data_IF_077102932253
#
_entry.id   IF_077102932253
#
_cell.length_a   1.000
_cell.length_b   1.000
_cell.length_c   1.000
_cell.angle_alpha   90.00
_cell.angle_beta   90.00
_cell.angle_gamma   90.00
#
_symmetry.space_group_name_H-M   'P 1'
#
loop_
_entity.id
_entity.type
_entity.pdbx_description
1 polymer ?
#
# COMPACT_ATOMS: atom_id res chain seq x y z
N UNK A 1 17.66 39.10 28.61
CA UNK A 1 16.36 38.24 28.57
C UNK A 1 15.26 38.66 28.00
N UNK A 2 15.86 39.90 27.27
CA UNK A 2 14.67 40.32 26.23
C UNK A 2 14.68 39.70 24.37
N UNK A 3 16.30 39.24 24.20
CA UNK A 3 16.63 39.06 22.77
C UNK A 3 16.22 37.52 22.56
N UNK A 4 16.28 36.25 23.95
CA UNK A 4 15.80 34.87 23.35
C UNK A 4 14.34 35.27 23.28
N UNK A 5 13.29 35.99 23.24
CA UNK A 5 12.36 36.07 22.58
C UNK A 5 11.72 36.73 21.07
N UNK A 6 12.94 36.55 20.58
CA UNK A 6 12.77 37.22 19.26
C UNK A 6 12.17 36.09 18.39
N UNK A 7 11.31 36.25 17.68
CA UNK A 7 10.77 35.16 16.80
C UNK A 7 10.69 35.72 15.48
N UNK A 8 11.75 35.03 14.66
CA UNK A 8 11.59 34.68 13.46
C UNK A 8 10.50 34.44 12.54
N UNK A 9 10.30 35.26 11.57
CA UNK A 9 9.07 34.69 10.27
C UNK A 9 9.69 33.85 9.52
N UNK A 10 9.33 32.45 9.03
CA UNK A 10 9.88 31.19 8.68
C UNK A 10 9.02 30.78 7.21
N UNK A 11 7.84 30.44 7.39
CA UNK A 11 7.04 30.49 6.92
C UNK A 11 5.70 31.43 6.29
N UNK A 12 5.23 31.32 5.15
CA UNK A 12 4.39 32.01 4.68
C UNK A 12 3.21 31.02 4.74
N UNK A 13 1.46 31.75 4.79
CA UNK A 13 0.27 31.27 4.86
C UNK A 13 -0.13 29.92 4.34
N UNK A 14 0.55 30.28 2.91
CA UNK A 14 0.61 29.18 1.36
C UNK A 14 1.26 28.24 2.13
N UNK A 15 2.15 27.84 2.39
CA UNK A 15 2.91 26.68 2.44
C UNK A 15 2.62 26.07 4.49
N UNK A 16 2.14 26.61 5.06
CA UNK A 16 1.45 26.00 6.12
C UNK A 16 0.01 25.49 5.69
N UNK A 17 -0.32 25.90 4.44
CA UNK A 17 -2.31 25.63 4.52
C UNK A 17 -1.36 24.76 3.70
N UNK A 18 -0.63 24.57 2.60
CA UNK A 18 -0.51 23.00 1.90
C UNK A 18 0.24 22.00 3.36
N UNK A 19 0.78 22.62 3.74
CA UNK A 19 1.21 21.37 4.77
C UNK A 19 0.24 20.99 5.70
N UNK A 20 -1.18 21.84 6.30
CA UNK A 20 -2.39 21.04 6.75
C UNK A 20 -2.84 20.48 5.89
N UNK A 21 -3.15 20.92 4.56
CA UNK A 21 -3.96 19.65 3.60
C UNK A 21 -2.84 18.60 3.38
N UNK A 22 -1.69 18.77 3.19
CA UNK A 22 -0.65 17.13 3.10
C UNK A 22 -1.03 16.14 4.23
N UNK A 23 -1.20 16.97 5.75
CA UNK A 23 -0.99 16.35 6.71
C UNK A 23 -2.30 15.10 6.70
N UNK A 24 -3.51 16.54 6.23
CA UNK A 24 -4.84 15.83 6.25
C UNK A 24 -5.09 14.48 5.64
N UNK A 25 -4.71 14.75 4.25
CA UNK A 25 -4.88 13.75 3.02
C UNK A 25 -3.94 12.50 3.45
N UNK A 26 -2.87 13.04 3.69
CA UNK A 26 -2.02 11.65 3.96
C UNK A 26 -1.74 10.52 5.21
N UNK A 27 -2.83 11.44 6.08
CA UNK A 27 -2.91 10.67 7.82
C UNK A 27 -4.41 10.12 7.05
N UNK A 28 -5.37 10.49 6.23
CA UNK A 28 -6.18 9.65 6.01
C UNK A 28 -6.37 8.88 5.13
N UNK A 29 -5.29 9.27 4.18
CA UNK A 29 -4.57 7.78 3.14
C UNK A 29 -4.09 6.70 3.82
N UNK A 30 -3.22 6.84 5.08
CA UNK A 30 -2.88 6.20 5.63
C UNK A 30 -3.85 5.24 6.62
N UNK A 31 -4.44 5.51 7.30
CA UNK A 31 -5.09 4.86 7.91
C UNK A 31 -6.12 3.72 6.87
N UNK A 32 -6.78 4.55 6.08
CA UNK A 32 -7.70 3.86 5.14
C UNK A 32 -6.90 2.78 4.29
N UNK A 33 -5.41 3.09 3.86
CA UNK A 33 -5.05 2.15 3.18
C UNK A 33 -4.29 1.12 3.85
N UNK A 34 -3.93 1.28 5.52
CA UNK A 34 -3.37 0.22 6.05
C UNK A 34 -4.24 -1.11 6.59
N UNK A 35 -5.53 -0.37 6.77
CA UNK A 35 -6.66 -0.97 7.19
C UNK A 35 -7.19 -2.00 6.28
N UNK A 36 -7.53 -1.63 5.24
CA UNK A 36 -7.52 -2.45 3.87
C UNK A 36 -6.44 -3.21 3.34
N UNK A 37 -4.76 -2.89 3.18
CA UNK A 37 -3.93 -3.21 2.95
C UNK A 37 -3.63 -5.14 4.46
N UNK A 38 -4.37 -4.95 5.57
CA UNK A 38 -4.30 -5.43 6.32
C UNK A 38 -5.62 -6.31 7.39
N UNK A 39 -6.79 -6.34 6.07
CA UNK A 39 -7.87 -6.34 6.58
C UNK A 39 -8.22 -7.84 7.55
N UNK A 40 -7.23 -8.80 7.35
CA UNK A 40 -7.49 -9.97 8.38
C UNK A 40 -7.12 -9.67 9.69
N UNK A 41 -6.26 -8.48 10.19
CA UNK A 41 -6.27 -8.10 11.80
C UNK A 41 -7.59 -7.82 11.93
N UNK A 42 -7.90 -8.30 13.62
CA UNK A 42 -8.87 -7.76 13.96
C UNK A 42 -9.19 -5.95 14.24
N UNK A 43 -8.17 -5.27 14.20
CA UNK A 43 -8.51 -4.09 14.69
C UNK A 43 -8.26 -3.47 13.19
N UNK A 44 -8.02 -3.61 12.01
CA UNK A 44 -8.31 -2.90 10.42
C UNK A 44 -9.87 -3.78 10.40
N UNK A 45 -10.45 -4.73 10.79
CA UNK A 45 -11.86 -5.21 10.65
C UNK A 45 -12.60 -4.06 11.50
N UNK A 46 -12.07 -3.95 12.91
CA UNK A 46 -13.05 -2.84 13.46
C UNK A 46 -12.96 -1.43 13.07
N UNK A 47 -11.47 -0.77 12.76
CA UNK A 47 -12.06 0.31 11.81
C UNK A 47 -12.80 0.26 10.57
N UNK A 48 -12.55 -0.40 9.66
CA UNK A 48 -13.21 -0.71 8.45
C UNK A 48 -14.54 -0.70 8.94
N UNK A 49 -15.12 -1.37 10.19
CA UNK A 49 -16.86 -1.37 10.61
C UNK A 49 -17.24 0.37 11.32
N UNK A 50 -16.17 0.80 12.05
CA UNK A 50 -16.35 1.78 11.80
C UNK A 50 -16.47 3.44 11.06
N UNK A 51 -15.44 2.92 10.00
CA UNK A 51 -15.75 3.62 9.03
C UNK A 51 -17.14 3.51 8.03
N UNK A 52 -18.20 2.54 8.46
CA UNK A 52 -19.06 2.24 7.45
C UNK A 52 -18.80 1.41 6.78
N UNK A 53 -18.36 0.22 6.46
CA UNK A 53 -17.44 -0.80 5.97
C UNK A 53 -16.70 -0.47 4.86
N UNK A 54 -16.40 -1.35 4.34
CA UNK A 54 -14.94 -1.51 3.09
C UNK A 54 -15.37 -0.59 1.85
N UNK A 55 -16.92 -0.47 1.53
CA UNK A 55 -16.85 0.45 0.40
C UNK A 55 -16.59 1.95 0.80
N UNK A 56 -17.56 2.04 2.22
CA UNK A 56 -17.04 3.60 2.43
C UNK A 56 -15.78 3.59 2.49
N UNK A 57 -14.61 3.26 2.95
CA UNK A 57 -13.43 2.81 3.36
C UNK A 57 -12.99 3.00 2.14
N UNK A 58 -13.23 2.53 1.24
CA UNK A 58 -12.28 2.56 -0.31
C UNK A 58 -12.94 4.26 -0.81
N UNK A 59 -13.81 4.48 -0.72
CA UNK A 59 -14.36 5.82 -1.45
C UNK A 59 -13.82 7.06 -0.70
N UNK A 60 -13.69 6.99 0.76
CA UNK A 60 -13.00 8.09 1.53
C UNK A 60 -11.33 8.05 0.87
N UNK A 61 -10.95 6.64 0.86
CA UNK A 61 -9.17 6.55 0.54
C UNK A 61 -9.30 7.38 -0.87
N UNK A 62 -10.21 6.91 -1.96
CA UNK A 62 -9.97 7.57 -3.09
C UNK A 62 -10.48 8.90 -3.10
N UNK A 63 -11.12 9.52 -2.59
CA UNK A 63 -11.56 10.82 -2.36
C UNK A 63 -10.06 11.65 -1.77
N UNK A 64 -9.05 11.50 -0.75
CA UNK A 64 -8.61 11.41 0.03
C UNK A 64 -7.55 11.51 -0.95
N UNK A 65 -6.85 10.60 -2.21
CA UNK A 65 -5.97 10.63 -2.76
C UNK A 65 -6.25 11.59 -3.84
N UNK A 66 -7.32 11.88 -4.16
CA UNK A 66 -7.65 13.23 -5.36
C UNK A 66 -7.26 14.72 -4.89
N UNK A 67 -7.36 14.81 -3.51
CA UNK A 67 -6.83 15.60 -2.61
C UNK A 67 -5.48 15.84 -2.62
N UNK A 68 -5.06 14.74 -2.16
CA UNK A 68 -3.37 14.63 -2.72
C UNK A 68 -2.98 14.71 -3.66
N UNK A 69 -3.78 14.55 -4.44
CA UNK A 69 -3.18 14.66 -6.11
C UNK A 69 -3.51 16.07 -6.60
N UNK A 70 -4.49 17.03 -6.22
CA UNK A 70 -4.14 18.39 -6.91
C UNK A 70 -3.95 19.00 -5.69
N UNK A 71 -3.83 18.87 -4.59
CA UNK A 71 -2.80 19.73 -3.60
C UNK A 71 -0.97 19.27 -4.14
N UNK A 72 -0.67 18.30 -4.89
CA UNK A 72 0.72 18.27 -5.22
C UNK A 72 0.58 18.73 -6.86
N UNK A 73 -0.52 18.75 -7.86
CA UNK A 73 -0.85 19.47 -8.94
C UNK A 73 -0.39 21.30 -8.61
N UNK A 74 -0.63 21.53 -7.41
CA UNK A 74 -1.01 23.11 -6.92
C UNK A 74 0.77 23.28 -6.19
N UNK A 75 1.25 22.38 -5.76
CA UNK A 75 2.47 22.50 -5.20
C UNK A 75 3.70 23.02 -6.20
N UNK A 76 3.34 21.89 -7.24
CA UNK A 76 4.56 21.84 -8.65
C UNK A 76 3.95 23.63 -9.08
N UNK A 77 2.62 23.88 -9.46
CA UNK A 77 3.18 25.24 -9.61
C UNK A 77 3.05 26.33 -9.14
N UNK A 78 3.40 26.14 -7.58
CA UNK A 78 3.15 27.57 -6.31
C UNK A 78 5.06 27.18 -6.45
N UNK A 79 5.83 26.61 -6.26
CA UNK A 79 7.08 26.16 -6.37
C UNK A 79 7.31 26.84 -7.16
N UNK A 80 7.05 26.23 -8.77
CA UNK A 80 7.22 26.79 -9.89
C UNK A 80 7.33 28.52 -10.36
N UNK A 81 6.28 28.99 -9.83
CA UNK A 81 5.82 30.50 -9.30
C UNK A 81 7.37 30.84 -8.68
N UNK A 82 7.23 30.24 -7.61
CA UNK A 82 8.78 31.30 -6.38
C UNK A 82 10.02 30.85 -7.13
N UNK A 83 9.90 30.08 -8.27
CA UNK A 83 11.69 29.80 -9.09
C UNK A 83 11.48 30.82 -9.89
N UNK A 84 10.81 30.24 -10.77
CA UNK A 84 10.55 31.66 -12.25
C UNK A 84 9.93 32.69 -12.11
N UNK A 85 9.02 33.29 -11.43
CA UNK A 85 8.49 34.69 -11.05
C UNK A 85 9.47 35.35 -9.73
N UNK A 86 9.70 34.84 -8.59
CA UNK A 86 9.91 35.41 -7.94
C UNK A 86 11.57 35.09 -7.59
N UNK A 87 12.03 34.76 -8.70
CA UNK A 87 13.40 34.26 -8.55
C UNK A 87 13.72 33.57 -6.96
N UNK A 88 12.92 33.23 -6.16
CA UNK A 88 13.57 32.73 -5.06
C UNK A 88 14.56 31.43 -5.51
N UNK A 89 15.77 31.41 -4.61
CA UNK A 89 16.79 30.21 -4.82
C UNK A 89 16.32 29.01 -4.98
N UNK A 90 16.70 27.90 -5.09
CA UNK A 90 16.44 26.48 -4.73
C UNK A 90 16.66 25.62 -4.04
N UNK A 91 16.17 26.26 -2.66
CA UNK A 91 16.72 25.96 -1.41
C UNK A 91 16.67 24.82 -0.89
N UNK A 92 15.77 23.90 -1.60
CA UNK A 92 15.11 22.43 -1.01
C UNK A 92 15.82 21.39 -2.05
N UNK A 93 16.63 21.94 -3.07
CA UNK A 93 17.16 20.77 -4.04
C UNK A 93 18.70 20.40 -3.36
N UNK A 94 19.11 19.09 -2.87
CA UNK A 94 20.16 18.35 -2.20
C UNK A 94 21.48 18.38 -3.00
N UNK A 95 22.60 18.79 -2.33
CA UNK A 95 23.83 19.33 -3.19
C UNK A 95 25.02 18.86 -2.13
N UNK A 96 26.38 18.85 -2.78
CA UNK A 96 27.32 17.96 -2.05
C UNK A 96 27.36 19.12 -0.78
N UNK A 97 27.03 20.09 -0.61
CA UNK A 97 27.34 20.74 0.81
C UNK A 97 26.34 19.88 2.04
N UNK A 98 25.35 19.14 1.59
CA UNK A 98 24.42 18.50 2.58
C UNK A 98 24.85 17.24 2.33
N UNK A 99 25.70 16.56 1.32
CA UNK A 99 27.05 15.39 2.41
C UNK A 99 27.83 15.76 2.92
N UNK A 100 28.60 16.35 2.77
CA UNK A 100 29.70 17.32 3.58
C UNK A 100 29.15 17.52 4.82
N UNK A 101 27.63 18.13 5.01
CA UNK A 101 27.19 18.29 6.49
C UNK A 101 26.20 17.14 7.40
N UNK A 102 26.06 16.01 6.43
CA UNK A 102 25.73 15.08 7.14
C UNK A 102 26.86 14.15 7.49
N UNK A 103 27.76 13.93 6.79
CA UNK A 103 29.07 13.77 7.42
C UNK A 103 29.90 14.26 8.75
N UNK A 104 29.52 15.23 8.51
CA UNK A 104 29.84 16.19 9.79
C UNK A 104 29.22 16.28 10.68
N UNK A 105 27.82 15.86 10.67
CA UNK A 105 26.68 15.56 11.62
C UNK A 105 27.05 14.41 12.80
N UNK A 106 27.32 13.30 11.86
CA UNK A 106 28.10 11.92 12.22
C UNK A 106 28.93 12.15 12.53
N UNK A 107 30.60 13.05 12.46
CA UNK A 107 31.42 13.05 13.30
C UNK A 107 31.11 13.72 14.68
N UNK A 108 30.10 14.46 14.58
CA UNK A 108 30.41 15.01 15.68
C UNK A 108 29.62 14.51 17.09
N UNK A 109 28.22 13.40 16.05
CA UNK A 109 27.48 12.44 16.90
C UNK A 109 28.30 11.70 17.68
N UNK A 110 29.68 10.98 16.85
CA UNK A 110 30.99 10.03 17.00
C UNK A 110 31.59 10.77 18.58
N UNK A 111 31.45 11.93 18.60
CA UNK A 111 32.76 12.76 19.51
C UNK A 111 33.88 13.31 18.75
N UNK A 112 34.01 12.49 17.17
CA UNK A 112 35.35 12.99 16.53
C UNK A 112 35.29 14.50 16.19
N UNK A 113 33.93 15.35 16.71
CA UNK A 113 33.93 17.14 16.20
C UNK A 113 33.47 17.86 17.41
N UNK A 114 33.74 18.53 18.01
CA UNK A 114 33.39 19.10 19.08
C UNK A 114 32.37 20.56 19.02
N UNK A 115 31.85 20.58 17.33
CA UNK A 115 30.69 21.68 17.18
C UNK A 115 29.79 20.65 16.14
N UNK A 116 28.66 21.19 16.14
CA UNK A 116 27.85 20.55 15.00
C UNK A 116 27.92 21.36 13.90
N UNK A 117 27.32 20.89 12.51
CA UNK A 117 27.68 21.54 11.56
C UNK A 117 26.42 22.64 11.27
N UNK A 118 27.09 23.74 10.55
CA UNK A 118 26.10 25.24 10.93
C UNK A 118 25.00 24.65 9.16
N UNK A 119 24.04 24.86 9.56
CA UNK A 119 23.40 24.27 8.43
C UNK A 119 22.64 25.48 8.28
N UNK A 120 21.76 25.56 6.48
CA UNK A 120 21.30 26.51 5.98
C UNK A 120 19.75 26.61 5.82
N UNK A 121 18.65 27.36 4.88
CA UNK A 121 17.43 27.51 5.17
C UNK A 121 16.56 26.04 5.77
N UNK A 122 17.17 25.12 4.84
CA UNK A 122 17.37 23.94 5.09
C UNK A 122 17.85 22.88 5.42
N UNK A 123 17.93 22.06 6.01
CA UNK A 123 18.62 21.07 6.64
C UNK A 123 18.97 19.43 5.85
N UNK A 124 20.02 19.20 5.61
CA UNK A 124 19.56 18.46 5.22
C UNK A 124 18.98 17.33 5.12
N UNK A 125 18.27 16.81 6.19
CA UNK A 125 17.35 15.77 6.80
C UNK A 125 15.99 16.20 5.82
N UNK A 126 15.60 17.52 6.47
CA UNK A 126 14.31 17.92 5.44
C UNK A 126 14.53 17.96 4.55
N UNK A 127 15.77 18.16 3.88
CA UNK A 127 15.77 17.93 2.15
C UNK A 127 15.34 16.54 1.80
N UNK A 128 15.96 15.90 2.25
CA UNK A 128 15.54 14.18 2.09
C UNK A 128 14.44 13.54 2.80
N UNK A 129 14.23 14.33 3.39
CA UNK A 129 12.30 14.17 3.68
C UNK A 129 11.32 14.89 2.96
N UNK A 130 11.88 16.02 2.35
CA UNK A 130 11.07 16.33 1.16
C UNK A 130 10.97 15.67 -0.12
N UNK A 131 12.18 15.24 -0.23
CA UNK A 131 12.54 14.60 -1.23
C UNK A 131 11.68 13.35 -1.63
N UNK A 132 11.94 12.33 -0.32
CA UNK A 132 11.35 11.01 -0.21
C UNK A 132 9.64 11.11 -0.08
N UNK A 133 9.29 12.10 0.34
CA UNK A 133 7.86 12.51 0.26
C UNK A 133 7.21 13.09 -1.53
N UNK A 134 8.33 13.46 -2.20
CA UNK A 134 8.18 13.57 -3.31
C UNK A 134 8.03 12.79 -4.22
N UNK A 135 9.01 11.56 -4.04
CA UNK A 135 9.44 10.43 -4.70
C UNK A 135 8.22 9.16 -4.32
N UNK A 136 7.73 9.24 -2.73
CA UNK A 136 6.77 8.36 -2.57
C UNK A 136 5.44 8.73 -3.06
N UNK A 137 5.24 10.06 -3.39
CA UNK A 137 3.92 10.39 -3.91
C UNK A 137 3.70 9.93 -5.41
N UNK A 138 4.54 10.07 -5.60
CA UNK A 138 5.30 9.73 -7.57
C UNK A 138 4.70 8.43 -7.84
N UNK A 139 5.29 7.00 -6.43
CA UNK A 139 4.91 6.18 -6.51
C UNK A 139 3.56 5.52 -6.52
N UNK A 140 3.27 6.40 -4.95
CA UNK A 140 2.14 5.69 -4.64
C UNK A 140 0.88 6.12 -5.58
N UNK A 141 0.96 7.72 -6.41
CA UNK A 141 0.11 8.27 -7.26
C UNK A 141 -0.05 7.05 -8.52
N UNK A 142 1.68 6.24 -9.20
CA UNK A 142 1.55 5.53 -10.20
C UNK A 142 0.80 4.17 -10.04
N UNK A 143 1.16 3.56 -8.57
CA UNK A 143 0.53 2.35 -8.15
C UNK A 143 -0.50 2.01 -8.08
N UNK A 144 -1.25 3.35 -7.35
CA UNK A 144 -2.85 3.44 -7.10
C UNK A 144 -3.93 3.73 -8.45
N UNK A 145 -2.73 4.06 -9.19
CA UNK A 145 -4.19 4.56 -10.48
C UNK A 145 -3.81 2.94 -10.83
N UNK A 146 -2.77 2.06 -11.13
CA UNK A 146 -2.68 0.43 -11.49
C UNK A 146 -3.34 -0.11 -10.97
N UNK A 147 -3.86 0.42 -9.11
CA UNK A 147 -4.83 -0.40 -9.12
C UNK A 147 -6.14 -0.38 -8.99
N UNK A 148 -6.24 1.21 -9.51
CA UNK A 148 -8.06 1.44 -9.46
C UNK A 148 -8.64 1.18 -11.05
N UNK A 149 -7.53 1.27 -11.87
CA UNK A 149 -7.47 0.68 -13.35
C UNK A 149 -7.32 -0.22 -13.49
N UNK A 150 -7.07 -1.46 -13.04
CA UNK A 150 -6.49 -2.82 -13.62
C UNK A 150 -7.00 -3.40 -15.50
N UNK A 151 -7.98 -2.96 -15.68
CA UNK A 151 -8.58 -3.73 -17.08
C UNK A 151 -7.99 -2.75 -18.01
N UNK A 152 -7.58 -0.98 -17.65
CA UNK A 152 -6.57 -0.48 -18.96
C UNK A 152 -5.38 -0.43 -18.45
N UNK A 153 -5.16 -0.69 -17.15
CA UNK A 153 -3.57 -1.20 -17.10
C UNK A 153 -3.62 -2.54 -18.08
N UNK A 154 -4.35 -3.57 -17.69
CA UNK A 154 -4.00 -4.99 -18.64
C UNK A 154 -4.04 -4.76 -19.84
N UNK A 155 -4.49 -3.88 -20.52
CA UNK A 155 -4.44 -3.83 -22.21
C UNK A 155 -3.72 -3.00 -22.67
N UNK A 156 -2.85 -2.50 -21.83
CA UNK A 156 -0.79 -1.40 -21.93
C UNK A 156 -0.22 -2.28 -21.52
N UNK A 157 0.06 -2.68 -20.57
CA UNK A 157 1.01 -3.42 -20.15
C UNK A 157 0.52 -4.98 -19.60
N UNK A 158 1.75 -5.83 -19.16
CA UNK A 158 1.67 -7.23 -18.93
C UNK A 158 0.69 -7.65 -17.43
N UNK A 159 -0.27 -8.35 -17.48
CA UNK A 159 -1.07 -8.38 -16.20
C UNK A 159 -0.27 -8.55 -15.16
N UNK A 160 1.13 -9.25 -14.77
CA UNK A 160 2.25 -9.24 -13.83
C UNK A 160 2.28 -7.83 -13.08
N UNK A 161 1.68 -6.55 -13.89
CA UNK A 161 1.76 -5.16 -13.27
C UNK A 161 1.26 -5.17 -12.38
N UNK A 162 -0.45 -5.54 -12.38
CA UNK A 162 -0.84 -5.16 -11.51
C UNK A 162 -0.66 -5.90 -9.88
N UNK A 163 -0.36 -7.24 -9.59
CA UNK A 163 0.29 -7.37 -8.43
C UNK A 163 1.01 -6.83 -8.21
N UNK A 164 2.51 -6.71 -9.17
CA UNK A 164 3.43 -5.92 -8.17
C UNK A 164 2.94 -4.57 -7.99
N UNK A 165 1.89 -3.87 -8.51
CA UNK A 165 1.33 -2.49 -7.92
C UNK A 165 0.81 -2.64 -7.02
N UNK A 166 0.14 -3.89 -6.16
CA UNK A 166 -0.20 -4.15 -5.04
C UNK A 166 0.41 -4.14 -4.24
N UNK A 167 1.67 -4.78 -4.33
CA UNK A 167 2.89 -5.51 -3.58
C UNK A 167 3.65 -3.86 -3.29
N UNK A 168 4.22 -3.24 -4.46
CA UNK A 168 4.73 -2.18 -4.18
C UNK A 168 4.02 -0.73 -3.58
N UNK A 169 2.68 -0.38 -3.74
CA UNK A 169 1.54 0.09 -3.34
C UNK A 169 1.63 0.41 -1.68
N UNK A 170 1.82 -1.24 -1.83
CA UNK A 170 1.39 -1.45 0.16
C UNK A 170 2.67 -1.37 1.01
N UNK A 171 4.34 -1.66 0.63
CA UNK A 171 5.33 -1.52 1.35
C UNK A 171 5.48 -0.17 1.03
N UNK A 172 4.98 0.58 0.24
CA UNK A 172 5.40 1.91 0.23
C UNK A 172 4.71 3.02 1.44
N UNK A 173 3.93 2.45 1.07
CA UNK A 173 2.82 3.11 2.23
C UNK A 173 2.87 2.97 3.44
N UNK A 174 3.67 1.72 3.77
CA UNK A 174 4.25 1.17 5.12
C UNK A 174 5.40 2.10 5.48
N UNK A 175 6.33 2.10 4.56
CA UNK A 175 7.61 2.96 4.07
C UNK A 175 7.15 4.46 4.68
N UNK A 176 6.38 5.25 4.41
CA UNK A 176 5.84 6.30 4.13
C UNK A 176 5.16 6.92 5.49
N UNK A 177 4.48 5.61 5.74
CA UNK A 177 3.82 5.88 7.34
C UNK A 177 5.16 5.72 8.53
N UNK A 178 5.91 4.63 8.38
CA UNK A 178 7.04 4.75 9.65
C UNK A 178 8.00 6.28 9.18
N UNK A 179 8.28 6.32 8.10
CA UNK A 179 9.10 7.46 8.09
C UNK A 179 8.61 8.66 8.78
N UNK A 180 7.48 8.89 8.07
CA UNK A 180 6.61 10.27 8.92
C UNK A 180 6.27 10.04 10.27
N UNK A 181 6.00 8.95 11.20
CA UNK A 181 6.32 8.53 12.30
C UNK A 181 7.15 8.60 13.03
N UNK A 182 8.41 8.04 12.72
CA UNK A 182 9.87 7.43 13.25
C UNK A 182 10.72 8.49 13.07
N UNK A 183 11.21 9.20 11.96
CA UNK A 183 11.91 10.42 11.32
C UNK A 183 11.08 11.38 11.66
N UNK A 184 10.21 11.81 10.49
CA UNK A 184 9.89 13.25 10.80
C UNK A 184 9.31 13.62 12.06
N UNK A 185 8.11 13.03 12.14
CA UNK A 185 7.44 13.34 13.94
C UNK A 185 8.89 13.52 15.28
N UNK A 186 9.43 12.14 15.36
CA UNK A 186 10.44 12.83 16.25
C UNK A 186 11.60 13.74 15.72
N UNK A 187 12.13 14.02 14.89
CA UNK A 187 12.94 15.59 14.86
C UNK A 187 12.43 16.72 14.46
N UNK A 188 11.16 16.58 14.32
CA UNK A 188 10.11 18.12 14.42
C UNK A 188 9.53 18.09 16.05
N UNK A 189 8.89 17.25 16.36
CA UNK A 189 7.46 16.61 17.64
C UNK A 189 7.81 16.81 18.59
N UNK A 190 9.62 15.71 19.04
CA UNK A 190 9.76 15.37 19.87
C UNK A 190 10.89 15.78 20.44
N UNK A 191 12.18 16.06 19.42
CA UNK A 191 13.40 16.50 19.99
C UNK A 191 13.49 17.84 20.35
N UNK A 192 13.54 18.36 18.39
CA UNK A 192 13.11 19.78 18.76
C UNK A 192 12.35 20.29 18.95
N UNK A 193 10.80 20.37 18.44
CA UNK A 193 9.79 21.11 19.34
C UNK A 193 9.34 22.09 18.58
N UNK A 194 9.22 21.75 17.35
CA UNK A 194 9.46 22.57 16.22
C UNK A 194 7.61 23.31 15.62
N UNK A 195 7.51 24.29 16.44
CA UNK A 195 5.86 24.43 15.30
C UNK A 195 5.49 25.58 14.51
N UNK A 196 6.84 25.56 13.83
CA UNK A 196 7.18 26.42 12.52
C UNK A 196 6.07 26.72 11.84
N UNK A 197 6.06 25.16 11.01
CA UNK A 197 5.02 25.21 10.09
C UNK A 197 3.48 25.44 10.29
N UNK A 198 2.89 25.65 11.52
CA UNK A 198 1.68 25.79 12.34
C UNK A 198 1.49 27.00 12.46
N UNK A 199 2.63 27.79 13.55
CA UNK A 199 2.64 29.30 13.31
C UNK A 199 3.19 30.19 12.71
N UNK A 200 3.99 29.76 11.63
CA UNK A 200 4.64 30.70 10.59
C UNK A 200 5.95 31.48 11.08
N UNK A 201 6.33 30.93 12.47
CA UNK A 201 7.61 31.62 13.41
C UNK A 201 8.22 30.51 13.89
N UNK A 202 9.66 30.88 13.92
CA UNK A 202 10.51 30.25 15.09
C UNK A 202 10.99 31.35 16.06
N UNK A 203 11.80 30.41 17.15
CA UNK A 203 12.61 31.47 17.99
C UNK A 203 13.67 31.37 17.79
N UNK A 204 14.83 32.78 18.12
CA UNK A 204 15.91 32.61 17.32
C UNK A 204 16.93 31.59 18.29
N UNK A 205 17.02 31.18 19.48
CA UNK A 205 17.88 29.92 19.62
C UNK A 205 17.80 29.00 18.66
N UNK A 206 15.77 28.71 18.60
CA UNK A 206 15.74 27.05 17.66
C UNK A 206 16.44 27.44 16.12
N UNK A 207 16.68 29.07 15.75
CA UNK A 207 17.07 29.10 14.39
C UNK A 207 18.43 28.94 14.07
N UNK A 208 19.18 29.89 15.62
CA UNK A 208 21.16 29.33 15.85
C UNK A 208 21.51 27.58 15.77
N UNK A 209 20.41 26.67 16.46
CA UNK A 209 20.67 25.44 16.58
C UNK A 209 20.39 24.76 15.56
N UNK A 210 19.50 24.87 14.84
CA UNK A 210 18.68 24.33 13.63
C UNK A 210 19.26 24.71 12.32
N UNK A 211 19.61 26.20 12.49
CA UNK A 211 19.52 27.01 11.00
C UNK A 211 20.50 28.22 11.17
N UNK A 212 22.32 27.72 11.52
CA UNK A 212 22.61 28.83 11.32
C UNK A 212 22.91 29.82 10.62
N UNK A 213 23.23 29.11 9.19
CA UNK A 213 23.84 29.98 8.31
C UNK A 213 22.36 30.79 7.43
N UNK A 214 21.36 29.95 8.19
CA UNK A 214 20.05 31.13 7.64
C UNK A 214 20.38 32.10 8.42
N UNK A 215 20.36 31.87 9.74
CA UNK A 215 20.50 33.26 10.87
C UNK A 215 21.41 34.46 10.54
N UNK A 216 22.59 33.72 10.28
CA UNK A 216 23.61 35.02 9.96
C UNK A 216 23.46 35.56 8.43
N UNK A 217 22.61 34.68 7.38
CA UNK A 217 22.35 35.73 6.52
C UNK A 217 20.74 36.71 6.62
N UNK A 218 19.87 36.24 7.52
CA UNK A 218 19.27 37.20 8.04
C UNK A 218 19.70 38.63 8.37
N UNK A 219 20.55 38.34 9.49
CA UNK A 219 21.61 39.14 10.74
C UNK A 219 22.45 39.70 9.48
N UNK A 220 23.30 39.31 8.37
CA UNK A 220 23.29 40.60 7.36
C UNK A 220 22.38 41.08 6.49
N UNK A 221 21.26 40.80 6.57
CA UNK A 221 20.13 41.32 5.56
C UNK A 221 20.25 41.12 4.06
N UNK A 222 20.78 39.98 3.86
CA UNK A 222 21.22 39.25 2.84
C UNK A 222 20.06 38.30 2.59
N UNK A 223 19.21 38.12 3.68
CA UNK A 223 18.36 37.33 3.34
C UNK A 223 16.74 37.37 4.15
N UNK A 224 15.50 37.64 3.03
CA UNK A 224 15.32 37.01 2.32
C UNK A 224 15.87 37.88 0.59
N UNK A 225 16.20 37.45 -0.13
CA UNK A 225 17.27 38.19 -1.51
C UNK A 225 15.80 38.89 -1.91
N UNK A 226 16.54 40.30 -2.51
CA UNK A 226 15.23 41.18 -2.72
C UNK A 226 14.54 40.77 -4.20
N UNK A 227 13.34 40.75 -4.18
CA UNK A 227 12.05 40.52 -4.93
C UNK A 227 13.02 41.46 -6.68
N UNK A 228 12.63 40.76 -7.95
CA UNK A 228 12.80 41.56 -8.79
C UNK A 228 11.89 42.80 -9.34
N UNK A 229 12.02 43.85 -9.87
CA UNK A 229 11.12 44.73 -9.97
C UNK A 229 10.26 44.39 -10.42
N UNK A 230 9.12 44.98 -10.21
CA UNK A 230 7.23 44.81 -10.31
C UNK A 230 7.48 44.62 -11.60
N UNK A 231 7.91 45.29 -13.07
CA UNK A 231 7.77 45.05 -14.22
C UNK A 231 8.28 43.65 -14.45
N UNK A 232 9.19 43.14 -13.70
CA UNK A 232 10.27 41.97 -14.34
C UNK A 232 9.16 40.93 -14.22
N UNK A 233 8.72 40.82 -12.68
CA UNK A 233 7.77 40.13 -12.17
C UNK A 233 6.47 39.74 -13.36
N UNK A 234 5.96 41.44 -13.61
CA UNK A 234 4.91 41.38 -14.05
C UNK A 234 5.18 40.49 -15.35
N UNK A 235 5.84 40.88 -15.75
CA UNK A 235 6.17 40.55 -17.32
C UNK A 235 6.07 38.80 -17.53
N UNK A 236 6.70 38.26 -16.61
CA UNK A 236 7.20 36.56 -16.34
C UNK A 236 5.59 36.15 -15.76
N UNK A 237 4.84 36.60 -15.02
CA UNK A 237 3.76 36.22 -14.48
C UNK A 237 2.50 36.20 -15.38
N UNK A 238 2.58 37.19 -16.45
CA UNK A 238 2.09 36.88 -17.87
C UNK A 238 2.59 36.04 -18.81
N UNK A 239 3.25 35.84 -18.53
CA UNK A 239 3.68 34.31 -19.82
C UNK A 239 3.34 33.27 -18.20
N UNK A 240 3.96 33.33 -17.54
CA UNK A 240 4.16 31.53 -16.20
C UNK A 240 2.40 31.13 -16.15
N UNK A 241 1.48 32.30 -15.62
CA UNK A 241 0.18 31.84 -15.24
C UNK A 241 -0.72 31.44 -16.53
N UNK A 242 -0.89 31.84 -17.60
CA UNK A 242 -1.55 31.27 -18.99
C UNK A 242 -0.95 29.87 -19.05
N UNK A 243 0.26 29.70 -19.00
CA UNK A 243 1.09 28.50 -19.56
C UNK A 243 0.83 27.50 -18.23
N UNK A 244 0.90 27.78 -16.85
CA UNK A 244 0.55 27.14 -15.84
C UNK A 244 -0.97 26.87 -15.61
N UNK A 245 -1.60 27.56 -15.81
CA UNK A 245 -3.62 27.29 -16.07
C UNK A 245 -3.72 26.30 -17.65
N UNK A 246 -2.85 26.76 -18.65
CA UNK A 246 -3.65 25.42 -19.53
C UNK A 246 -2.72 24.40 -19.20
N UNK A 247 -1.52 24.01 -18.51
CA UNK A 247 -0.75 22.73 -18.31
C UNK A 247 -1.93 22.06 -17.02
N UNK A 248 -2.12 22.78 -15.97
CA UNK A 248 -2.99 22.63 -14.73
C UNK A 248 -4.23 22.15 -15.06
N UNK A 249 -4.98 22.64 -16.25
CA UNK A 249 -5.90 22.16 -16.94
C UNK A 249 -5.76 20.76 -17.49
N UNK A 250 -4.73 20.23 -18.30
CA UNK A 250 -4.28 19.56 -18.75
C UNK A 250 -4.21 18.38 -18.09
N UNK A 251 -3.71 18.44 -16.75
CA UNK A 251 -2.65 17.35 -15.58
C UNK A 251 -4.36 17.40 -14.92
N UNK A 252 -5.52 18.52 -15.24
CA UNK A 252 -6.76 18.53 -14.03
C UNK A 252 -7.46 16.82 -15.23
N UNK A 253 -7.62 17.49 -16.08
CA UNK A 253 -8.25 16.36 -17.62
C UNK A 253 -7.64 15.20 -17.64
N UNK A 254 -6.07 15.27 -17.44
CA UNK A 254 -5.59 14.18 -17.35
C UNK A 254 -6.16 12.67 -16.09
N UNK A 255 -6.29 13.58 -15.28
CA UNK A 255 -6.36 13.11 -14.15
C UNK A 255 -7.98 12.65 -13.99
N UNK A 256 -8.95 13.53 -14.24
CA UNK A 256 -10.28 12.75 -14.59
C UNK A 256 -10.42 12.17 -15.45
N UNK A 257 -9.43 11.71 -16.61
CA UNK A 257 -9.62 11.02 -17.80
C UNK A 257 -9.50 9.54 -16.78
N UNK A 258 -8.25 9.57 -16.74
CA UNK A 258 -7.89 8.20 -15.72
C UNK A 258 -8.29 8.23 -14.49
N UNK A 259 -8.89 8.60 -13.65
CA UNK A 259 -10.12 8.52 -12.40
C UNK A 259 -10.97 8.07 -13.01
N UNK A 260 -11.90 7.99 -14.42
CA UNK A 260 -13.11 7.33 -14.61
C UNK A 260 -12.72 5.84 -15.03
N UNK A 261 -13.92 5.29 -13.94
CA UNK A 261 -13.52 3.77 -13.77
C UNK A 261 -14.02 3.21 -15.14
N UNK A 262 -13.06 2.21 -15.51
CA UNK A 262 -13.48 0.94 -16.22
C UNK A 262 -13.52 -0.04 -15.73
N UNK A 263 -13.74 -0.20 -14.82
CA UNK A 263 -13.72 -1.87 -13.33
C UNK A 263 -14.52 -2.61 -13.51
N UNK A 264 -15.82 -2.90 -14.78
CA UNK A 264 -16.63 -3.50 -15.50
C UNK A 264 -16.79 -4.08 -16.81
N UNK A 265 -15.88 -5.43 -16.68
CA UNK A 265 -16.57 -6.42 -17.91
C UNK A 265 -17.83 -6.42 -18.01
N UNK A 266 -18.53 -6.36 -19.18
CA UNK A 266 -20.03 -6.45 -18.89
C UNK A 266 -20.32 -7.93 -18.90
N UNK A 267 -20.44 -8.34 -17.75
CA UNK A 267 -20.97 -9.91 -17.54
C UNK A 267 -22.22 -10.44 -18.47
N UNK A 268 -21.72 -11.35 -19.51
CA UNK A 268 -22.47 -12.01 -20.18
C UNK A 268 -23.57 -12.87 -19.19
N UNK A 269 -24.82 -12.41 -18.83
CA UNK A 269 -26.10 -13.17 -18.42
C UNK A 269 -25.77 -14.54 -18.37
N UNK A 270 -25.85 -14.94 -16.86
CA UNK A 270 -25.50 -16.68 -16.67
C UNK A 270 -26.74 -16.80 -18.25
N UNK A 271 -26.06 -18.10 -19.05
CA UNK A 271 -26.87 -18.81 -19.82
C UNK A 271 -28.30 -19.64 -18.64
N UNK A 272 -29.05 -19.47 -19.29
CA UNK A 272 -30.35 -20.01 -18.37
C UNK A 272 -30.33 -21.60 -18.21
N UNK A 273 -30.08 -21.82 -16.77
CA UNK A 273 -29.83 -23.22 -16.59
C UNK A 273 -30.75 -23.56 -17.25
N UNK A 274 -30.63 -24.91 -18.48
CA UNK A 274 -31.30 -25.52 -18.90
C UNK A 274 -31.35 -26.77 -18.14
N UNK A 275 -32.28 -27.16 -17.52
CA UNK A 275 -32.46 -28.38 -16.32
C UNK A 275 -32.28 -29.45 -17.43
N UNK A 276 -31.02 -30.30 -17.02
CA UNK A 276 -30.25 -31.24 -17.22
C UNK A 276 -31.63 -32.68 -17.42
N UNK A 277 -31.94 -33.03 -18.70
CA UNK A 277 -33.22 -33.63 -18.79
C UNK A 277 -32.63 -34.98 -17.72
N UNK A 278 -33.75 -34.88 -16.77
CA UNK A 278 -33.65 -36.08 -15.56
C UNK A 278 -35.11 -36.94 -16.27
N UNK A 279 -34.61 -38.47 -17.06
CA UNK A 279 -35.70 -39.00 -16.66
C UNK A 279 -36.32 -39.12 -15.61
N UNK A 280 -37.34 -39.28 -15.83
CA UNK A 280 -38.59 -39.57 -14.28
C UNK A 280 -38.48 -40.87 -14.17
N UNK A 281 -37.66 -41.91 -14.76
CA UNK A 281 -37.80 -43.18 -14.51
C UNK A 281 -36.04 -43.31 -14.74
N UNK A 282 -34.99 -44.08 -14.61
CA UNK A 282 -34.06 -44.64 -15.10
C UNK A 282 -34.69 -45.77 -15.72
N UNK A 283 -33.99 -46.22 -16.64
CA UNK A 283 -34.24 -47.41 -17.70
C UNK A 283 -34.24 -48.79 -16.25
N UNK A 284 -35.22 -49.80 -16.57
CA UNK A 284 -35.07 -50.83 -15.30
C UNK A 284 -33.65 -51.58 -16.09
N UNK A 285 -33.52 -52.06 -14.82
CA UNK A 285 -31.84 -52.88 -15.14
C UNK A 285 -32.48 -54.11 -15.84
N UNK A 286 -31.72 -54.65 -17.05
CA UNK A 286 -31.94 -55.83 -17.73
C UNK A 286 -32.17 -56.81 -16.76
N UNK A 287 -32.62 -57.72 -17.07
CA UNK A 287 -33.32 -58.72 -15.99
C UNK A 287 -31.96 -59.49 -16.06
N UNK A 288 -31.29 -60.03 -15.22
CA UNK A 288 -30.29 -61.20 -15.06
C UNK A 288 -31.11 -62.13 -15.66
N UNK A 289 -29.52 -62.50 -17.20
CA UNK A 289 -29.56 -63.65 -17.38
C UNK A 289 -29.78 -64.72 -16.53
N UNK A 290 -30.25 -66.00 -16.44
CA UNK A 290 -30.23 -67.13 -15.17
C UNK A 290 -28.37 -67.41 -15.43
N UNK A 291 -27.66 -67.29 -14.36
CA UNK A 291 -26.52 -67.68 -14.42
C UNK A 291 -26.52 -69.24 -14.81
N UNK A 292 -25.37 -69.58 -16.30
CA UNK A 292 -25.21 -71.12 -15.74
C UNK A 292 -24.46 -71.45 -14.87
N UNK A 293 -25.05 -73.16 -14.51
CA UNK A 293 -24.29 -73.73 -13.70
C UNK A 293 -22.76 -74.14 -13.98
N UNK A 294 -21.89 -73.55 -13.29
CA UNK A 294 -20.22 -73.26 -13.40
C UNK A 294 -19.68 -74.00 -12.41
N UNK A 295 -20.63 -74.46 -11.32
CA UNK A 295 -19.84 -75.63 -10.91
C UNK A 295 -19.46 -76.75 -11.18
N UNK A 296 -19.42 -77.04 -12.14
CA UNK A 296 -18.90 -78.15 -13.06
C UNK A 296 -17.47 -78.37 -13.68
N UNK A 297 -16.98 -76.98 -14.33
CA UNK A 297 -16.24 -77.26 -15.06
C UNK A 297 -14.53 -76.25 -14.62
N UNK A 298 -14.19 -76.61 -13.04
CA UNK A 298 -12.72 -75.79 -13.05
C UNK A 298 -11.92 -77.05 -12.59
N UNK A 299 -10.59 -77.25 -13.61
CA UNK A 299 -9.84 -77.92 -13.21
C UNK A 299 -8.99 -77.04 -12.28
N UNK A 300 -8.94 -78.09 -10.82
CA UNK A 300 -8.18 -77.71 -10.02
C UNK A 300 -6.85 -77.37 -10.89
N UNK A 301 -6.04 -76.35 -10.51
CA UNK A 301 -4.69 -75.88 -10.33
C UNK A 301 -4.75 -75.02 -11.84
N UNK A 302 -4.27 -73.95 -11.20
CA UNK A 302 -3.65 -72.10 -11.73
C UNK A 302 -4.13 -71.34 -10.84
N UNK A 303 -2.70 -71.76 -9.66
CA UNK A 303 -2.39 -70.75 -8.56
C UNK A 303 -1.60 -69.42 -8.91
N UNK A 304 -1.94 -68.67 -9.62
CA UNK A 304 -0.95 -67.35 -9.68
C UNK A 304 -1.29 -66.59 -8.97
N UNK A 305 -0.13 -66.57 -7.58
CA UNK A 305 -0.35 -65.46 -7.36
C UNK A 305 0.08 -64.14 -7.59
N UNK A 306 -0.80 -63.25 -7.29
CA UNK A 306 -1.25 -61.94 -7.70
C UNK A 306 0.07 -61.63 -6.70
N UNK A 307 1.54 -60.16 -7.03
CA UNK A 307 2.01 -59.63 -6.85
C UNK A 307 1.21 -58.69 -5.28
N UNK A 308 1.59 -58.86 -4.02
CA UNK A 308 0.73 -58.05 -2.99
C UNK A 308 0.48 -56.64 -3.41
N UNK A 309 -0.92 -55.88 -3.26
CA UNK A 309 -0.68 -54.21 -3.01
C UNK A 309 0.44 -54.39 -1.98
N UNK A 310 1.26 -52.59 -2.93
CA UNK A 310 1.71 -51.80 -2.23
C UNK A 310 0.99 -51.33 -1.15
N UNK A 311 1.54 -51.10 -0.14
CA UNK A 311 0.75 -50.79 1.31
C UNK A 311 0.37 -48.95 1.03
N UNK A 312 -0.50 -48.37 0.96
CA UNK A 312 -0.98 -47.29 1.21
C UNK A 312 -0.60 -46.93 2.32
N UNK A 313 0.35 -45.88 2.80
CA UNK A 313 0.56 -45.66 4.06
C UNK A 313 -1.04 -44.66 4.28
N UNK A 314 -1.82 -45.75 5.06
CA UNK A 314 -3.12 -44.88 5.97
C UNK A 314 -2.22 -44.38 6.97
N UNK A 315 -2.47 -43.14 7.46
CA UNK A 315 -1.56 -42.62 8.75
C UNK A 315 -2.93 -43.23 9.63
N UNK A 316 -2.11 -43.02 10.88
CA UNK A 316 -3.13 -43.82 12.35
C UNK A 316 -4.43 -42.13 12.43
N UNK A 317 -5.74 -42.93 12.61
CA UNK A 317 -6.64 -41.65 13.13
C UNK A 317 -6.34 -42.30 14.54
N UNK A 318 -6.22 -40.99 15.67
CA UNK A 318 -6.37 -41.07 16.69
C UNK A 318 -7.33 -40.73 17.02
N UNK A 319 -7.70 -40.73 18.53
CA UNK A 319 -9.44 -40.72 19.01
C UNK A 319 -9.14 -39.29 19.35
N UNK A 320 -8.07 -38.18 19.13
CA UNK A 320 -8.20 -36.62 19.20
C UNK A 320 -8.66 -36.12 17.39
N UNK A 321 -8.64 -37.01 16.33
CA UNK A 321 -8.95 -36.21 14.72
C UNK A 321 -10.23 -37.16 14.69
N UNK A 322 -11.40 -37.55 15.49
CA UNK A 322 -12.19 -38.55 14.98
C UNK A 322 -13.33 -37.43 13.70
N UNK A 323 -12.82 -36.46 13.40
CA UNK A 323 -13.68 -35.05 12.92
C UNK A 323 -13.26 -35.11 11.21
N UNK A 324 -14.22 -35.46 10.41
CA UNK A 324 -14.01 -35.25 8.86
C UNK A 324 -13.26 -34.08 8.22
N UNK A 325 -13.83 -33.21 9.16
CA UNK A 325 -12.91 -31.72 8.92
C UNK A 325 -11.56 -31.23 9.10
N UNK A 326 -10.96 -32.32 9.99
CA UNK A 326 -9.66 -32.17 10.83
C UNK A 326 -8.51 -32.62 9.84
N UNK A 327 -9.21 -33.45 8.51
CA UNK A 327 -7.87 -33.59 7.72
C UNK A 327 -8.54 -33.35 6.08
N UNK A 328 -9.58 -32.39 5.86
CA UNK A 328 -10.76 -32.32 4.53
C UNK A 328 -10.96 -30.85 5.09
N UNK A 329 -10.14 -30.11 5.96
CA UNK A 329 -10.74 -28.72 5.84
C UNK A 329 -10.19 -27.62 4.61
N UNK A 330 -10.41 -26.67 3.94
CA UNK A 330 -9.36 -25.69 3.41
C UNK A 330 -7.98 -25.72 4.09
N UNK A 331 -6.93 -25.85 2.98
CA UNK A 331 -5.67 -25.51 3.18
C UNK A 331 -5.07 -26.62 4.35
N UNK A 332 -5.69 -27.91 4.48
CA UNK A 332 -5.49 -29.01 5.21
C UNK A 332 -4.42 -30.40 4.36
N UNK A 333 -3.60 -31.31 5.05
CA UNK A 333 -2.58 -31.84 4.60
C UNK A 333 -2.60 -32.57 3.00
N UNK A 334 -4.19 -33.14 2.79
CA UNK A 334 -4.36 -33.60 1.77
C UNK A 334 -5.82 -32.45 0.94
N UNK A 335 -5.76 -32.65 -0.57
CA UNK A 335 -6.90 -31.89 -0.93
C UNK A 335 -8.35 -32.46 -0.82
N UNK A 336 -9.43 -31.08 -0.84
CA UNK A 336 -10.59 -31.38 -0.47
C UNK A 336 -11.21 -32.69 -0.92
N UNK A 337 -12.24 -33.79 -0.67
CA UNK A 337 -12.73 -34.87 -0.67
C UNK A 337 -13.09 -35.10 -1.99
N UNK A 338 -13.08 -36.20 -2.89
CA UNK A 338 -13.56 -36.40 -4.19
C UNK A 338 -15.17 -36.49 -4.13
N UNK A 339 -15.73 -35.78 -5.55
CA UNK A 339 -16.94 -35.73 -5.72
C UNK A 339 -18.10 -37.44 -4.92
N UNK A 340 -17.20 -38.18 -5.10
CA UNK A 340 -17.94 -39.43 -4.69
C UNK A 340 -18.60 -39.43 -3.15
N UNK A 341 -17.96 -38.48 -2.11
CA UNK A 341 -18.12 -38.78 -0.96
C UNK A 341 -19.63 -38.02 -0.43
N UNK A 342 -20.44 -37.11 -1.61
CA UNK A 342 -20.94 -36.57 -0.92
C UNK A 342 -22.65 -36.50 0.06
N UNK A 343 -22.41 -37.93 -0.34
CA UNK A 343 -23.41 -38.85 0.39
C UNK A 343 -23.45 -39.27 1.73
N UNK A 344 -22.32 -39.23 2.09
CA UNK A 344 -21.42 -39.99 3.53
C UNK A 344 -21.76 -39.66 4.61
N UNK A 345 -22.72 -40.24 5.74
CA UNK A 345 -22.70 -39.28 6.96
C UNK A 345 -21.43 -39.85 7.66
N UNK A 346 -21.09 -39.03 8.53
CA UNK A 346 -19.63 -38.90 9.33
C UNK A 346 -19.39 -40.19 9.89
N UNK A 347 -20.20 -40.73 10.35
CA UNK A 347 -20.01 -42.04 11.49
C UNK A 347 -19.68 -43.25 10.57
N UNK A 348 -19.90 -43.60 9.14
CA UNK A 348 -19.01 -44.76 7.87
C UNK A 348 -18.35 -45.10 7.51
N UNK A 349 -17.52 -44.06 8.27
CA UNK A 349 -15.99 -44.02 7.68
C UNK A 349 -14.96 -45.41 7.70
N UNK A 350 -15.50 -46.14 8.62
CA UNK A 350 -14.77 -47.04 9.10
C UNK A 350 -15.00 -48.52 8.30
N UNK A 351 -15.80 -48.33 7.18
CA UNK A 351 -15.76 -49.41 5.99
C UNK A 351 -15.18 -49.24 4.85
N UNK A 352 -14.31 -47.90 4.86
CA UNK A 352 -13.04 -47.95 4.24
C UNK A 352 -11.47 -47.81 4.92
N UNK A 353 -11.67 -47.30 6.20
CA UNK A 353 -10.52 -47.06 6.63
C UNK A 353 -10.61 -47.89 8.18
N UNK A 354 -8.98 -48.24 8.29
CA UNK A 354 -9.05 -49.28 9.48
C UNK A 354 -9.06 -48.70 10.77
N UNK A 355 -9.20 -48.95 11.85
CA UNK A 355 -9.04 -48.00 13.05
C UNK A 355 -7.50 -47.72 13.76
N UNK A 356 -7.00 -47.17 14.02
CA UNK A 356 -5.26 -46.86 14.67
C UNK A 356 -5.30 -47.87 15.64
N UNK A 357 -6.29 -48.79 16.26
CA UNK A 357 -5.61 -49.82 17.69
C UNK A 357 -5.04 -51.45 16.38
N UNK A 358 -5.32 -51.36 15.29
CA UNK A 358 -5.58 -52.80 14.59
C UNK A 358 -4.16 -52.16 13.82
N UNK A 359 -3.89 -51.16 12.94
CA UNK A 359 -2.48 -50.89 12.87
C UNK A 359 -1.62 -50.99 13.77
N UNK A 360 -1.15 -50.48 14.62
CA UNK A 360 -0.13 -50.59 15.73
C UNK A 360 0.03 -52.01 16.18
N UNK A 361 -0.95 -52.75 16.25
CA UNK A 361 -0.27 -54.16 16.23
C UNK A 361 0.60 -54.88 15.75
N UNK A 362 0.60 -54.40 13.82
CA UNK A 362 0.86 -55.52 12.70
C UNK A 362 2.65 -55.09 12.48
#
# INVERSE_FOLDING_TARGET
MHERMREIIRFGPIERLEHLLLLISFTTLAITGLVQAFSEHRISLNIIQLLGGIENTRTVHHIAAIALVLLSIFHIFYVGYKIYVLKRPLSMLPGLKDVRDAVRLLQYNLGLRQEPPAMDRYNFGEKIEYWAVVWGTLVMGFTGYILWNPVLTTRILPGEFVPAAKMAHRYEAILAVLSILIWHAWHVHIKHFNKSIFTGRISLEAMEEEHALELQKIERGVWPPPLPPAQERWRRAVLYIPLAGLLALFMLLTTYYVFTEQTAITSIPPAPVEEAYRPAKPPGLPTATPAPDIARQIPKQVTRSAPAPMPITSHPVDEDRAGCNDCHAPFSYIDPAPLDHTDYVVGECTTCHEPAKEVSQR
#
